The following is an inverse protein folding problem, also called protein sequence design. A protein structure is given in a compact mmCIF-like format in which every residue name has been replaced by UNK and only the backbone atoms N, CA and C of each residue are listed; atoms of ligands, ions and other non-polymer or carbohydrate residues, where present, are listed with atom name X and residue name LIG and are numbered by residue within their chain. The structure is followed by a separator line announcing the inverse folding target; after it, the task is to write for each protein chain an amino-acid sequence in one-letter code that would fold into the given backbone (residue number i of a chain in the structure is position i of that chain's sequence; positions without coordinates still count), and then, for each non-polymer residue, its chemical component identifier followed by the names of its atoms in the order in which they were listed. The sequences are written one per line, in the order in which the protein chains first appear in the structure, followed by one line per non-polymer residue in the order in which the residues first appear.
data_IF_504316766768
#
_entry.id   IF_504316766768
#
_cell.length_a   1.000
_cell.length_b   1.000
_cell.length_c   1.000
_cell.angle_alpha   90.00
_cell.angle_beta   90.00
_cell.angle_gamma   90.00
#
_symmetry.space_group_name_H-M   'P 1'
#
loop_
_entity.id
_entity.type
_entity.pdbx_description
1 polymer ?
#
# COMPACT_ATOMS: atom_id res chain seq x y z
N UNK A 1 45.10 18.69 -11.89
CA UNK A 1 43.85 19.55 -12.41
C UNK A 1 43.26 20.55 -11.59
N UNK A 2 42.70 21.94 -11.99
CA UNK A 2 42.46 22.91 -11.46
C UNK A 2 41.02 22.70 -11.50
N UNK A 3 40.17 22.51 -10.56
CA UNK A 3 38.72 21.86 -10.69
C UNK A 3 38.17 23.44 -10.56
N UNK A 4 36.47 23.37 -11.28
CA UNK A 4 36.15 24.57 -11.38
C UNK A 4 35.48 25.07 -9.92
N UNK A 5 35.59 26.42 -10.06
CA UNK A 5 35.23 27.41 -8.66
C UNK A 5 34.57 28.58 -9.06
N UNK A 6 33.54 29.13 -8.85
CA UNK A 6 32.93 30.60 -9.07
C UNK A 6 33.08 30.98 -7.22
N UNK A 7 32.95 32.20 -7.92
CA UNK A 7 33.48 33.27 -6.45
C UNK A 7 32.15 34.28 -7.08
N UNK A 8 31.45 34.94 -5.99
CA UNK A 8 30.63 36.13 -6.00
C UNK A 8 30.68 37.07 -5.09
N UNK A 9 31.12 38.05 -6.00
CA UNK A 9 31.92 39.78 -5.56
C UNK A 9 30.89 40.77 -5.83
N UNK A 10 30.44 41.06 -4.34
CA UNK A 10 29.14 41.53 -4.31
C UNK A 10 29.77 43.32 -4.54
N UNK A 11 28.76 44.88 -4.78
CA UNK A 11 28.98 45.82 -5.07
C UNK A 11 27.69 46.69 -5.15
N UNK A 12 27.41 47.74 -4.38
CA UNK A 12 26.51 48.39 -3.90
C UNK A 12 25.36 49.01 -5.46
N UNK A 13 26.40 48.76 -6.73
CA UNK A 13 25.80 48.97 -7.80
C UNK A 13 25.64 48.53 -9.24
N UNK A 14 26.12 46.72 -8.82
CA UNK A 14 26.37 45.64 -9.51
C UNK A 14 27.50 44.42 -8.80
N UNK A 15 27.36 43.17 -9.28
CA UNK A 15 27.42 42.00 -8.71
C UNK A 15 28.64 41.59 -9.56
N UNK A 16 30.01 41.16 -9.40
CA UNK A 16 30.53 40.61 -10.50
C UNK A 16 31.00 38.36 -10.22
N UNK A 17 30.59 38.21 -10.87
CA UNK A 17 31.08 36.30 -10.88
C UNK A 17 31.92 36.30 -11.66
N UNK A 18 33.45 36.04 -10.91
CA UNK A 18 34.83 35.54 -11.43
C UNK A 18 34.44 33.77 -11.41
N UNK A 19 34.50 33.33 -12.50
CA UNK A 19 34.92 31.82 -13.04
C UNK A 19 36.02 31.68 -13.15
N UNK A 20 36.99 30.52 -12.32
CA UNK A 20 38.21 29.91 -12.50
C UNK A 20 38.17 28.47 -12.62
N UNK A 21 39.29 27.87 -13.07
CA UNK A 21 39.40 26.53 -13.74
C UNK A 21 38.86 25.91 -14.98
N UNK A 22 38.60 24.39 -14.95
CA UNK A 22 38.12 24.08 -15.82
C UNK A 22 36.84 23.25 -15.44
N UNK A 23 35.76 23.72 -16.85
CA UNK A 23 34.36 23.80 -16.61
C UNK A 23 34.07 22.70 -17.86
N UNK A 24 34.44 21.35 -17.54
CA UNK A 24 34.01 19.99 -18.37
C UNK A 24 33.14 19.31 -18.16
N UNK A 25 32.37 18.29 -18.97
CA UNK A 25 31.16 18.07 -18.14
C UNK A 25 31.68 16.89 -17.21
N UNK A 26 32.64 16.45 -17.41
CA UNK A 26 33.16 15.19 -16.20
C UNK A 26 33.31 16.42 -14.43
N UNK A 27 33.56 17.31 -14.99
CA UNK A 27 33.78 18.50 -13.54
C UNK A 27 32.39 19.17 -12.88
N UNK A 28 31.61 19.19 -13.81
CA UNK A 28 30.20 20.36 -13.27
C UNK A 28 29.46 19.64 -12.44
N UNK A 29 29.41 18.48 -11.67
CA UNK A 29 28.73 17.96 -10.99
C UNK A 29 29.51 18.62 -9.14
N UNK A 30 30.54 18.97 -9.61
CA UNK A 30 30.77 20.09 -8.27
C UNK A 30 30.43 21.42 -7.71
N UNK A 31 29.69 21.73 -9.25
CA UNK A 31 29.78 23.24 -9.58
C UNK A 31 28.52 24.21 -9.43
N UNK A 32 27.73 22.52 -9.91
CA UNK A 32 25.92 22.89 -10.60
C UNK A 32 25.19 23.44 -9.47
N UNK A 33 25.43 22.54 -8.07
CA UNK A 33 24.71 23.19 -6.81
C UNK A 33 24.73 24.86 -6.98
N UNK A 34 26.41 25.46 -6.42
CA UNK A 34 26.70 26.16 -6.58
C UNK A 34 26.13 27.23 -7.65
N UNK A 35 25.98 26.99 -9.08
CA UNK A 35 25.37 27.84 -9.94
C UNK A 35 24.17 27.38 -9.53
N UNK A 36 23.46 26.99 -9.48
CA UNK A 36 21.73 27.14 -9.12
C UNK A 36 21.52 28.07 -7.95
N UNK A 37 22.88 28.19 -7.08
CA UNK A 37 22.47 28.93 -6.16
C UNK A 37 22.92 30.14 -5.92
N UNK A 38 23.60 30.66 -6.99
CA UNK A 38 23.42 32.24 -7.48
C UNK A 38 22.41 33.07 -7.38
N UNK A 39 21.89 33.80 -6.49
CA UNK A 39 21.89 35.03 -6.49
C UNK A 39 22.42 36.43 -6.61
N UNK A 40 22.21 37.28 -7.47
CA UNK A 40 23.16 38.44 -7.40
C UNK A 40 21.81 39.43 -7.19
N UNK A 41 22.33 40.29 -5.65
CA UNK A 41 21.47 41.64 -5.88
C UNK A 41 22.04 42.40 -7.12
N UNK A 42 20.86 43.33 -7.27
CA UNK A 42 21.31 44.48 -8.23
C UNK A 42 20.49 44.23 -9.72
N UNK A 43 20.94 45.56 -10.47
CA UNK A 43 20.72 45.47 -11.76
C UNK A 43 21.74 45.18 -12.97
N UNK A 44 22.95 44.64 -12.67
CA UNK A 44 23.90 44.49 -13.51
C UNK A 44 25.04 43.58 -12.79
N UNK A 45 25.14 42.40 -13.56
CA UNK A 45 26.29 41.48 -13.10
C UNK A 45 27.22 41.08 -14.48
N UNK A 46 28.75 41.49 -14.14
CA UNK A 46 29.52 40.67 -14.90
C UNK A 46 29.87 39.45 -14.43
N UNK A 47 30.37 38.55 -15.63
CA UNK A 47 30.88 37.32 -15.53
C UNK A 47 32.19 37.26 -15.66
N UNK A 48 33.00 37.37 -15.17
CA UNK A 48 34.31 37.66 -15.51
C UNK A 48 35.38 36.02 -15.46
N UNK A 49 35.72 35.90 -17.19
CA UNK A 49 36.01 34.40 -17.65
C UNK A 49 37.76 34.28 -17.55
N UNK A 50 38.47 35.45 -17.02
CA UNK A 50 39.06 35.66 -16.79
C UNK A 50 40.33 34.13 -16.69
N UNK A 51 39.67 33.72 -15.39
CA UNK A 51 40.39 32.52 -14.73
C UNK A 51 40.07 31.08 -14.98
N UNK A 52 39.32 31.45 -16.64
CA UNK A 52 38.92 29.69 -16.77
C UNK A 52 39.67 29.53 -18.33
N UNK A 53 40.26 27.99 -17.88
CA UNK A 53 41.51 27.36 -18.61
C UNK A 53 40.76 26.80 -20.36
N UNK A 54 40.09 25.96 -19.66
CA UNK A 54 39.16 25.42 -20.82
C UNK A 54 36.71 25.45 -20.72
N UNK A 55 36.77 25.48 -21.25
CA UNK A 55 35.23 25.24 -21.40
C UNK A 55 34.66 23.94 -22.40
N UNK A 56 33.98 23.15 -21.95
CA UNK A 56 33.53 22.55 -23.09
C UNK A 56 31.45 22.35 -23.21
N UNK A 57 30.93 21.72 -24.22
CA UNK A 57 29.65 21.91 -24.39
C UNK A 57 28.40 21.94 -23.14
N UNK A 58 29.24 21.08 -22.06
CA UNK A 58 28.61 20.99 -20.80
C UNK A 58 28.81 22.37 -20.25
N UNK A 59 30.08 22.66 -19.99
CA UNK A 59 30.31 24.34 -19.05
C UNK A 59 29.67 25.19 -19.44
N UNK A 60 29.42 25.42 -21.09
CA UNK A 60 28.97 26.49 -21.92
C UNK A 60 27.63 26.33 -21.25
N UNK A 61 26.40 25.83 -21.78
CA UNK A 61 25.37 25.26 -21.29
C UNK A 61 25.13 25.87 -19.97
N UNK A 62 25.84 25.28 -19.06
CA UNK A 62 25.51 25.76 -17.70
C UNK A 62 25.36 26.97 -17.60
N UNK A 63 26.60 28.02 -18.23
CA UNK A 63 27.00 29.44 -17.94
C UNK A 63 25.94 30.03 -18.80
N UNK A 64 25.21 29.48 -19.90
CA UNK A 64 24.19 30.09 -20.56
C UNK A 64 22.63 29.67 -19.85
N UNK A 65 22.66 29.00 -19.20
CA UNK A 65 21.13 28.69 -18.35
C UNK A 65 21.41 29.44 -16.79
N UNK A 66 22.62 29.91 -16.57
CA UNK A 66 22.72 30.61 -15.35
C UNK A 66 22.76 32.33 -15.87
N UNK A 67 23.35 32.66 -17.59
CA UNK A 67 22.59 33.78 -17.45
C UNK A 67 21.47 34.20 -17.99
N UNK A 68 20.66 32.90 -18.70
CA UNK A 68 19.45 33.14 -19.13
C UNK A 68 18.04 33.54 -17.80
N UNK A 69 18.71 32.41 -16.72
CA UNK A 69 17.95 32.57 -15.54
C UNK A 69 17.96 34.15 -14.87
N UNK A 70 19.09 34.51 -14.51
CA UNK A 70 19.14 36.15 -14.15
C UNK A 70 18.91 37.01 -15.17
N UNK A 71 18.88 36.72 -16.42
CA UNK A 71 18.43 37.79 -17.30
C UNK A 71 16.39 37.73 -17.00
N UNK A 72 16.30 36.67 -17.15
CA UNK A 72 14.62 36.33 -16.85
C UNK A 72 14.25 37.43 -15.39
N UNK A 73 15.09 37.04 -14.38
CA UNK A 73 15.06 38.08 -12.74
C UNK A 73 14.92 39.45 -13.05
N UNK A 74 15.26 39.87 -14.27
CA UNK A 74 15.66 40.98 -14.54
C UNK A 74 16.70 41.81 -14.51
N UNK A 75 18.01 41.11 -14.42
CA UNK A 75 19.13 41.56 -14.21
C UNK A 75 19.78 41.60 -16.14
N UNK A 76 20.44 42.71 -16.33
CA UNK A 76 21.64 43.02 -17.11
C UNK A 76 22.68 41.85 -17.44
N UNK A 77 23.17 40.47 -17.25
CA UNK A 77 24.54 39.94 -17.43
C UNK A 77 24.85 39.89 -18.45
N UNK A 78 26.31 40.08 -18.19
CA UNK A 78 27.24 40.43 -19.34
C UNK A 78 29.08 39.79 -19.30
N UNK A 79 29.56 38.78 -20.23
CA UNK A 79 30.77 38.00 -19.78
C UNK A 79 31.51 39.41 -20.49
N UNK A 80 32.78 39.22 -19.26
CA UNK A 80 34.11 40.07 -19.58
C UNK A 80 35.66 38.85 -19.45
N UNK A 81 36.57 39.15 -20.33
CA UNK A 81 37.22 38.42 -19.96
C UNK A 81 37.65 37.29 -20.98
N UNK A 82 36.16 36.72 -21.28
CA UNK A 82 35.85 35.61 -21.99
C UNK A 82 37.62 35.63 -23.26
N UNK A 83 37.89 34.31 -23.82
CA UNK A 83 38.52 33.82 -24.90
C UNK A 83 37.59 33.99 -26.01
N UNK A 84 38.03 34.07 -27.62
CA UNK A 84 37.40 34.19 -28.08
C UNK A 84 36.66 32.82 -28.89
N UNK A 85 37.50 31.76 -28.53
CA UNK A 85 37.04 30.34 -28.42
C UNK A 85 35.45 29.90 -27.56
N UNK A 86 35.65 30.56 -26.25
CA UNK A 86 35.44 30.17 -25.28
C UNK A 86 33.52 30.81 -25.49
N UNK A 87 33.60 32.86 -26.24
CA UNK A 87 32.41 32.99 -26.67
C UNK A 87 31.55 32.79 -28.09
N UNK A 88 32.30 32.18 -28.93
CA UNK A 88 32.09 31.32 -29.87
C UNK A 88 31.08 29.89 -29.45
N UNK A 89 31.84 29.26 -28.74
CA UNK A 89 30.92 28.14 -28.25
C UNK A 89 30.01 28.57 -27.35
N UNK A 90 29.60 29.75 -26.42
CA UNK A 90 28.80 29.90 -25.66
C UNK A 90 27.56 30.52 -26.67
N UNK A 91 28.05 31.57 -27.59
CA UNK A 91 26.92 31.67 -28.55
C UNK A 91 26.31 30.36 -29.33
N UNK A 92 27.08 29.81 -29.79
CA UNK A 92 26.53 28.72 -30.54
C UNK A 92 25.60 27.62 -30.04
N UNK A 93 25.87 27.38 -28.19
CA UNK A 93 24.95 26.77 -27.41
C UNK A 93 23.94 27.49 -27.22
N UNK A 94 23.88 28.73 -26.88
CA UNK A 94 22.84 29.56 -27.02
C UNK A 94 21.80 29.81 -27.77
N UNK A 95 22.41 29.62 -29.04
CA UNK A 95 21.69 29.60 -30.34
C UNK A 95 21.14 28.12 -30.60
N UNK A 96 21.47 27.16 -30.04
CA UNK A 96 20.98 25.97 -30.15
C UNK A 96 20.32 25.31 -28.63
N UNK A 97 20.03 26.50 -27.19
CA UNK A 97 18.95 25.83 -26.92
C UNK A 97 17.48 25.81 -27.13
N UNK A 98 16.59 25.00 -27.11
CA UNK A 98 15.17 25.62 -27.53
C UNK A 98 14.81 26.82 -26.46
N UNK A 99 14.03 27.54 -27.49
CA UNK A 99 13.11 29.01 -26.15
C UNK A 99 12.20 28.12 -25.23
N UNK A 100 11.93 27.08 -25.41
CA UNK A 100 10.48 26.15 -24.72
C UNK A 100 11.74 24.60 -24.59
N UNK A 101 11.84 24.06 -23.62
CA UNK A 101 11.80 22.68 -23.25
C UNK A 101 10.44 21.44 -23.79
N UNK A 102 11.09 20.75 -24.85
CA UNK A 102 10.09 20.68 -25.51
C UNK A 102 8.98 19.64 -24.74
N UNK A 103 7.93 19.39 -24.65
CA UNK A 103 7.09 18.71 -23.94
C UNK A 103 7.15 17.35 -24.97
N UNK A 104 8.38 16.17 -24.13
CA UNK A 104 8.08 14.93 -25.13
C UNK A 104 6.74 14.65 -25.40
N UNK A 105 6.64 14.34 -26.41
CA UNK A 105 5.71 13.95 -27.32
C UNK A 105 4.95 12.64 -26.84
N UNK A 106 3.88 12.46 -25.80
CA UNK A 106 3.58 11.50 -25.36
C UNK A 106 3.47 10.50 -26.54
N UNK A 107 4.06 9.66 -26.51
CA UNK A 107 4.39 8.29 -27.47
C UNK A 107 2.65 7.73 -27.71
N UNK A 108 2.24 7.93 -28.51
CA UNK A 108 0.79 7.64 -29.00
C UNK A 108 0.98 5.91 -29.66
N UNK A 109 0.43 5.30 -29.07
CA UNK A 109 0.55 3.74 -30.22
C UNK A 109 0.49 2.54 -28.83
N UNK A 110 0.61 1.56 -29.61
CA UNK A 110 0.06 0.41 -28.47
C UNK A 110 1.84 -0.06 -28.09
N UNK A 111 2.87 0.22 -28.67
CA UNK A 111 4.13 -0.15 -28.12
C UNK A 111 4.06 1.13 -26.91
N UNK A 112 3.75 2.57 -26.94
CA UNK A 112 3.83 2.65 -25.80
C UNK A 112 2.91 2.83 -24.46
N UNK A 113 1.94 1.98 -25.27
CA UNK A 113 0.90 1.55 -24.33
C UNK A 113 1.91 0.38 -23.36
N UNK A 114 2.52 -0.23 -24.57
CA UNK A 114 2.90 -1.84 -24.09
C UNK A 114 4.38 -1.11 -22.98
N UNK A 115 4.81 0.16 -23.57
CA UNK A 115 6.37 0.15 -22.88
C UNK A 115 5.92 0.35 -21.14
N UNK A 116 4.33 1.55 -21.20
CA UNK A 116 3.61 2.10 -19.85
C UNK A 116 3.81 0.90 -19.48
N UNK A 117 3.01 -0.12 -19.72
CA UNK A 117 2.77 -1.55 -18.96
C UNK A 117 3.95 -1.90 -18.79
N UNK A 118 5.01 -2.43 -19.29
CA UNK A 118 6.13 -2.83 -18.96
C UNK A 118 6.87 -2.40 -18.18
N UNK A 119 6.90 -0.79 -17.67
CA UNK A 119 6.90 0.29 -17.00
C UNK A 119 6.96 -0.42 -15.86
N UNK A 120 5.21 -0.41 -15.51
CA UNK A 120 4.53 -0.54 -14.41
C UNK A 120 4.88 -1.84 -13.59
N UNK A 121 4.84 -2.72 -14.79
CA UNK A 121 5.41 -4.47 -14.33
C UNK A 121 6.56 -4.33 -13.40
N UNK A 122 7.47 -3.60 -14.22
CA UNK A 122 9.21 -3.78 -13.93
C UNK A 122 9.25 -2.93 -12.54
N UNK A 123 8.63 -1.81 -12.42
CA UNK A 123 8.25 -1.38 -11.21
C UNK A 123 7.35 -2.06 -9.81
N UNK A 124 6.77 -2.91 -10.28
CA UNK A 124 5.84 -3.80 -9.60
C UNK A 124 6.58 -4.76 -8.81
N UNK A 125 7.84 -5.60 -9.64
CA UNK A 125 8.43 -6.19 -9.16
C UNK A 125 8.82 -6.37 -7.73
N UNK A 126 9.57 -4.80 -7.30
CA UNK A 126 10.51 -4.37 -5.95
C UNK A 126 9.21 -4.76 -5.20
N UNK A 127 7.93 -4.56 -5.76
CA UNK A 127 7.04 -4.33 -4.77
C UNK A 127 6.28 -5.69 -4.31
N UNK A 128 6.20 -6.79 -5.15
CA UNK A 128 6.20 -7.81 -5.16
C UNK A 128 6.97 -8.67 -4.27
N UNK A 129 8.20 -8.81 -4.83
CA UNK A 129 9.69 -9.25 -3.73
C UNK A 129 9.07 -8.36 -2.35
N UNK A 130 9.48 -7.33 -1.94
CA UNK A 130 9.21 -6.86 -0.86
C UNK A 130 8.05 -7.30 0.81
N UNK A 131 6.98 -7.19 -0.58
CA UNK A 131 5.77 -8.38 0.02
C UNK A 131 5.73 -9.70 0.68
N UNK A 132 6.22 -10.47 -0.39
CA UNK A 132 6.69 -12.00 -0.56
C UNK A 132 7.80 -12.07 0.88
N UNK A 133 8.22 -10.87 1.00
CA UNK A 133 9.72 -11.21 2.02
C UNK A 133 9.16 -10.76 3.31
N UNK A 134 7.99 -9.75 3.61
CA UNK A 134 7.38 -9.99 4.49
C UNK A 134 7.24 -10.03 5.07
N UNK A 135 5.80 -11.34 4.03
CA UNK A 135 5.19 -12.43 4.06
C UNK A 135 5.78 -13.48 4.98
N UNK A 136 7.32 -13.82 4.20
CA UNK A 136 8.10 -14.76 4.84
C UNK A 136 8.65 -14.52 5.84
N UNK A 137 9.08 -13.21 6.44
CA UNK A 137 9.49 -12.98 7.71
C UNK A 137 8.17 -13.43 8.84
N UNK A 138 7.71 -12.71 8.34
CA UNK A 138 5.94 -12.84 9.18
C UNK A 138 5.53 -14.26 9.54
N UNK A 139 5.89 -15.22 8.49
CA UNK A 139 6.06 -16.67 8.91
C UNK A 139 7.05 -17.15 9.80
N UNK A 140 8.52 -17.02 9.97
CA UNK A 140 9.37 -17.14 10.45
C UNK A 140 8.99 -17.06 11.93
N UNK A 141 8.39 -15.48 12.13
CA UNK A 141 7.89 -15.10 13.50
C UNK A 141 6.94 -15.76 14.04
N UNK A 142 6.13 -16.46 13.34
CA UNK A 142 5.17 -17.22 14.28
C UNK A 142 5.61 -18.47 14.16
N UNK A 143 6.23 -18.94 13.51
CA UNK A 143 6.95 -20.33 13.73
C UNK A 143 8.35 -19.79 14.74
N UNK A 144 8.67 -19.16 15.22
CA UNK A 144 9.54 -18.81 16.44
C UNK A 144 8.75 -18.54 17.69
N UNK A 145 7.53 -18.20 17.15
CA UNK A 145 6.42 -17.87 18.56
C UNK A 145 5.96 -19.07 18.86
N UNK A 146 5.61 -19.98 17.85
CA UNK A 146 5.34 -21.41 18.12
C UNK A 146 6.87 -22.34 19.18
N UNK A 147 7.26 -22.18 18.68
CA UNK A 147 8.56 -22.91 19.22
C UNK A 147 8.83 -22.64 20.41
N UNK A 148 8.82 -20.95 20.59
CA UNK A 148 9.63 -20.36 21.85
C UNK A 148 8.44 -19.31 22.17
N UNK A 149 7.19 -20.03 23.05
CA UNK A 149 6.18 -19.41 23.51
C UNK A 149 6.15 -18.27 24.42
N UNK A 150 7.44 -19.06 25.39
CA UNK A 150 7.49 -18.30 26.57
C UNK A 150 8.18 -16.60 26.45
N UNK A 151 9.13 -16.68 25.35
CA UNK A 151 9.47 -14.93 24.52
C UNK A 151 8.51 -13.98 24.37
N UNK A 152 7.34 -14.74 23.94
CA UNK A 152 5.82 -13.78 23.53
C UNK A 152 5.63 -12.89 24.39
N UNK A 153 4.85 -11.93 23.93
CA UNK A 153 4.29 -10.69 24.53
C UNK A 153 2.85 -10.42 24.91
N UNK A 154 2.83 -11.49 25.82
CA UNK A 154 1.06 -11.63 25.84
C UNK A 154 0.17 -10.69 26.05
N UNK A 155 0.82 -9.76 27.12
CA UNK A 155 -0.31 -8.44 26.81
C UNK A 155 -0.69 -8.00 25.61
N UNK A 156 0.27 -7.52 24.86
CA UNK A 156 0.02 -6.58 23.88
C UNK A 156 -1.02 -7.86 22.45
N UNK A 157 -0.75 -9.09 22.75
CA UNK A 157 -1.70 -10.22 22.35
C UNK A 157 -2.76 -9.88 22.68
N UNK A 158 -3.41 -10.04 23.56
CA UNK A 158 -4.59 -10.00 24.54
C UNK A 158 -5.19 -8.63 23.84
N UNK A 159 -4.07 -7.86 24.23
CA UNK A 159 -5.10 -6.32 24.07
C UNK A 159 -5.69 -5.99 22.66
N UNK A 160 -5.05 -6.84 21.40
CA UNK A 160 -5.21 -7.69 20.11
C UNK A 160 -6.65 -8.28 20.01
N UNK A 161 -6.33 -9.50 20.95
CA UNK A 161 -7.87 -9.60 20.84
C UNK A 161 -8.97 -9.20 21.35
N UNK A 162 -8.79 -8.68 22.54
CA UNK A 162 -10.30 -7.80 22.55
C UNK A 162 -10.32 -6.54 21.88
N UNK A 163 -9.69 -6.08 21.09
CA UNK A 163 -9.95 -4.92 19.87
C UNK A 163 -10.30 -5.58 18.05
N UNK A 164 -10.03 -6.68 17.68
CA UNK A 164 -10.03 -7.57 17.07
C UNK A 164 -11.08 -8.51 16.90
N UNK A 165 -11.31 -8.75 18.34
CA UNK A 165 -12.68 -9.99 18.70
C UNK A 165 -13.34 -9.61 19.14
N UNK A 166 -13.82 -9.07 20.26
CA UNK A 166 -14.98 -9.24 21.82
C UNK A 166 -15.10 -7.85 20.82
N UNK A 167 -14.75 -6.90 20.83
CA UNK A 167 -15.21 -5.78 20.13
C UNK A 167 -16.06 -5.69 18.85
N UNK A 168 -15.57 -7.14 17.92
CA UNK A 168 -15.90 -7.12 16.84
C UNK A 168 -17.45 -7.78 16.50
N UNK A 169 -17.47 -9.00 17.99
CA UNK A 169 -18.51 -10.01 17.88
C UNK A 169 -20.27 -8.72 17.36
N UNK A 170 -20.25 -7.77 17.60
CA UNK A 170 -21.62 -7.25 17.90
C UNK A 170 -22.40 -6.77 16.13
N UNK A 171 -21.59 -6.94 15.79
CA UNK A 171 -21.34 -5.92 14.03
C UNK A 171 -21.31 -7.41 13.06
N UNK A 172 -20.35 -8.51 13.67
CA UNK A 172 -20.64 -10.08 13.07
C UNK A 172 -21.61 -10.50 13.15
N UNK A 173 -21.88 -10.77 14.74
CA UNK A 173 -23.75 -11.47 14.94
C UNK A 173 -24.83 -11.38 13.68
N UNK A 174 -25.19 -9.65 14.39
CA UNK A 174 -26.26 -8.96 13.12
C UNK A 174 -25.74 -9.19 12.01
N UNK A 175 -24.52 -8.63 11.36
CA UNK A 175 -24.43 -9.02 10.09
C UNK A 175 -24.76 -10.21 9.78
N UNK A 176 -24.21 -11.64 10.24
CA UNK A 176 -24.88 -12.91 9.85
C UNK A 176 -26.05 -13.45 10.22
N UNK A 177 -26.81 -12.67 11.13
CA UNK A 177 -28.83 -12.79 11.53
C UNK A 177 -28.72 -12.49 9.84
N UNK A 178 -28.98 -11.10 10.01
CA UNK A 178 -29.28 -10.47 8.90
C UNK A 178 -29.49 -11.31 7.23
N UNK A 179 -28.21 -11.77 7.29
CA UNK A 179 -28.05 -12.75 5.96
C UNK A 179 -28.61 -13.42 5.41
N UNK A 180 -28.89 -14.41 7.11
CA UNK A 180 -29.43 -15.45 7.43
C UNK A 180 -30.78 -15.54 7.09
N UNK A 181 -31.58 -14.01 7.15
CA UNK A 181 -33.35 -13.56 7.09
C UNK A 181 -33.11 -13.77 5.34
N UNK A 182 -31.82 -12.74 5.05
CA UNK A 182 -32.59 -12.65 3.60
C UNK A 182 -32.18 -14.13 2.91
N UNK A 183 -31.24 -14.85 2.92
CA UNK A 183 -30.94 -16.13 2.24
C UNK A 183 -32.03 -17.01 2.57
N UNK A 184 -32.61 -17.02 3.67
CA UNK A 184 -33.63 -17.68 3.76
C UNK A 184 -35.20 -17.59 3.33
N UNK A 185 -35.47 -16.12 3.15
CA UNK A 185 -36.21 -15.46 2.05
C UNK A 185 -36.44 -15.89 0.79
N UNK A 186 -35.04 -15.41 0.30
CA UNK A 186 -34.67 -15.35 -1.13
C UNK A 186 -34.54 -16.84 -1.20
N UNK A 187 -34.29 -17.95 -0.67
CA UNK A 187 -33.73 -19.41 -0.91
C UNK A 187 -35.41 -19.75 -1.20
N UNK A 188 -36.33 -19.44 -0.19
CA UNK A 188 -37.91 -19.73 0.05
C UNK A 188 -38.59 -19.42 -1.37
N UNK A 189 -38.69 -18.64 -1.64
CA UNK A 189 -39.19 -17.83 -3.27
C UNK A 189 -38.72 -18.53 -4.47
N UNK A 190 -37.46 -18.99 -4.26
CA UNK A 190 -36.79 -19.47 -5.14
C UNK A 190 -37.26 -21.12 -5.85
N UNK A 191 -37.24 -21.99 -4.22
CA UNK A 191 -37.66 -22.85 -3.90
C UNK A 191 -39.04 -23.27 -4.21
N UNK A 192 -39.96 -22.35 -3.98
CA UNK A 192 -41.56 -22.54 -3.98
C UNK A 192 -41.66 -22.55 -5.46
N UNK A 193 -40.99 -22.57 -6.38
CA UNK A 193 -41.42 -22.41 -7.55
C UNK A 193 -41.43 -23.28 -8.50
N UNK A 194 -40.13 -24.79 -7.58
CA UNK A 194 -40.31 -26.06 -8.07
C UNK A 194 -41.04 -27.26 -7.09
N UNK A 195 -41.98 -26.20 -6.28
CA UNK A 195 -42.27 -27.36 -5.09
C UNK A 195 -41.09 -27.94 -3.97
N UNK A 196 -39.94 -27.21 -3.80
CA UNK A 196 -39.08 -27.74 -3.45
C UNK A 196 -38.87 -26.82 -1.94
N UNK A 197 -39.21 -26.12 -1.03
CA UNK A 197 -39.46 -25.36 0.08
C UNK A 197 -38.80 -26.51 1.00
N UNK A 198 -39.21 -27.52 0.98
CA UNK A 198 -38.35 -28.18 2.28
C UNK A 198 -36.30 -28.15 2.94
N UNK A 199 -36.45 -27.83 0.95
CA UNK A 199 -34.94 -27.34 1.15
C UNK A 199 -34.24 -26.50 1.21
N UNK A 200 -34.66 -25.43 1.94
CA UNK A 200 -34.54 -23.63 2.08
C UNK A 200 -33.82 -23.71 3.30
N UNK A 201 -34.02 -25.21 4.21
CA UNK A 201 -33.14 -25.40 5.79
C UNK A 201 -31.58 -25.81 5.26
N UNK A 202 -31.75 -26.75 4.37
CA UNK A 202 -30.34 -27.10 3.48
C UNK A 202 -29.70 -25.83 2.81
N UNK A 203 -29.93 -25.54 2.00
CA UNK A 203 -29.25 -24.09 1.23
C UNK A 203 -29.05 -23.32 2.02
N UNK A 204 -29.67 -22.69 3.21
CA UNK A 204 -29.27 -22.23 4.49
C UNK A 204 -27.98 -22.72 4.97
N UNK A 205 -28.48 -23.81 5.40
CA UNK A 205 -27.10 -24.35 6.42
C UNK A 205 -25.59 -24.86 5.80
N UNK A 206 -25.69 -25.08 4.82
CA UNK A 206 -24.57 -25.77 3.50
C UNK A 206 -24.43 -23.87 3.35
N UNK A 207 -24.79 -23.08 2.74
CA UNK A 207 -24.49 -21.59 2.13
C UNK A 207 -24.04 -20.96 3.67
N UNK A 208 -24.40 -20.62 4.84
CA UNK A 208 -23.86 -20.27 5.80
C UNK A 208 -22.48 -20.78 6.73
N UNK A 209 -22.76 -22.16 6.45
CA UNK A 209 -21.44 -22.60 6.82
C UNK A 209 -20.28 -23.06 6.69
N UNK A 210 -20.27 -23.14 4.70
CA UNK A 210 -19.34 -23.84 3.74
C UNK A 210 -18.66 -22.31 3.53
N UNK A 211 -19.69 -21.05 3.42
CA UNK A 211 -18.91 -20.03 2.68
C UNK A 211 -19.25 -18.71 3.32
N UNK A 212 -20.30 -18.05 3.34
CA UNK A 212 -20.70 -17.16 3.62
C UNK A 212 -20.55 -16.37 4.88
N UNK A 213 -20.34 -17.05 6.04
CA UNK A 213 -20.67 -16.95 7.53
C UNK A 213 -18.89 -16.34 7.56
N UNK A 214 -18.42 -17.53 6.99
CA UNK A 214 -16.47 -16.88 7.52
C UNK A 214 -16.19 -15.79 6.31
N UNK A 215 -16.77 -15.73 5.05
CA UNK A 215 -16.43 -14.95 4.47
C UNK A 215 -16.66 -13.61 4.69
N UNK A 216 -17.44 -13.55 4.95
CA UNK A 216 -18.54 -12.06 5.27
C UNK A 216 -17.85 -11.67 6.66
N UNK A 217 -17.61 -12.51 7.81
CA UNK A 217 -16.53 -11.94 8.96
C UNK A 217 -15.20 -11.86 8.14
N UNK A 218 -14.50 -12.55 7.43
CA UNK A 218 -13.11 -12.24 6.90
C UNK A 218 -13.48 -10.66 6.15
N UNK A 219 -14.56 -10.34 5.66
CA UNK A 219 -14.47 -8.72 5.11
C UNK A 219 -14.22 -7.20 5.88
N UNK A 220 -15.41 -8.10 6.82
CA UNK A 220 -15.82 -6.85 8.14
C UNK A 220 -14.40 -7.15 8.93
N UNK A 221 -13.72 -8.25 8.91
CA UNK A 221 -12.50 -7.74 9.84
C UNK A 221 -11.71 -7.45 9.66
N UNK A 222 -11.42 -7.62 7.73
CA UNK A 222 -10.41 -6.63 6.64
C UNK A 222 -10.84 -5.15 7.07
N UNK A 223 -12.23 -4.80 6.79
CA UNK A 223 -12.15 -3.38 6.50
C UNK A 223 -12.44 -2.80 7.82
N UNK A 224 -12.88 -3.15 9.15
CA UNK A 224 -12.51 -2.58 10.69
C UNK A 224 -11.34 -2.42 11.28
N UNK A 225 -10.49 -4.15 11.47
CA UNK A 225 -9.15 -4.48 12.40
C UNK A 225 -8.01 -4.49 11.46
N UNK A 226 -8.25 -4.30 9.84
CA UNK A 226 -7.33 -4.21 8.99
C UNK A 226 -7.10 -2.80 8.31
N UNK A 227 -7.96 -2.34 8.77
CA UNK A 227 -8.06 -0.60 8.50
C UNK A 227 -7.10 -0.49 9.98
N UNK A 228 -7.84 -0.23 11.20
CA UNK A 228 -6.93 -0.15 12.15
C UNK A 228 -5.67 -0.53 12.42
N UNK A 229 -5.24 -1.44 12.19
CA UNK A 229 -3.63 -2.24 12.18
C UNK A 229 -3.45 -1.22 11.12
N UNK A 230 -3.92 -0.78 9.98
CA UNK A 230 -2.88 -0.20 9.15
C UNK A 230 -2.91 1.37 9.39
N UNK A 231 -3.83 2.27 10.11
CA UNK A 231 -3.63 3.21 10.43
C UNK A 231 -2.74 3.32 11.97
N UNK A 232 -2.78 2.67 12.79
CA UNK A 232 -2.23 2.56 13.86
C UNK A 232 -0.89 2.75 13.63
N UNK A 233 -0.45 1.26 12.98
CA UNK A 233 0.84 1.47 12.64
C UNK A 233 1.77 2.23 11.73
N UNK A 234 1.21 2.62 11.03
CA UNK A 234 0.92 3.87 10.17
C UNK A 234 1.26 5.02 10.62
N UNK A 235 1.02 5.40 11.80
CA UNK A 235 0.98 6.63 12.13
C UNK A 235 2.12 6.31 13.33
N UNK A 236 2.31 4.87 13.50
CA UNK A 236 3.82 5.07 14.58
C UNK A 236 4.83 5.02 13.53
N UNK A 237 4.55 4.78 12.32
CA UNK A 237 5.79 5.21 11.09
C UNK A 237 6.28 6.42 10.66
N UNK A 238 4.89 7.42 10.67
CA UNK A 238 4.62 8.71 10.59
C UNK A 238 5.54 9.71 11.64
N UNK A 239 5.46 8.83 12.78
CA UNK A 239 6.10 9.29 14.11
C UNK A 239 7.55 8.83 14.45
N UNK A 240 8.18 8.55 13.67
CA UNK A 240 9.34 7.94 13.78
C UNK A 240 9.29 6.82 14.84
N UNK A 241 8.87 6.26 15.65
CA UNK A 241 8.83 5.10 16.61
C UNK A 241 8.91 3.80 16.32
N UNK A 242 8.83 3.79 14.95
CA UNK A 242 9.44 2.34 14.15
C UNK A 242 11.28 2.38 14.21
N UNK A 243 11.12 3.68 13.44
CA UNK A 243 12.47 3.53 13.82
C UNK A 243 13.46 3.58 14.80
N UNK A 244 12.84 4.78 15.85
CA UNK A 244 13.36 4.10 17.07
C UNK A 244 13.53 2.99 18.18
N UNK A 245 12.37 2.05 17.69
CA UNK A 245 12.17 0.77 18.14
C UNK A 245 13.67 -0.13 17.10
N UNK A 246 13.98 0.35 16.13
CA UNK A 246 15.00 -0.16 15.29
C UNK A 246 16.37 0.07 16.07
N UNK A 247 16.57 1.39 16.46
CA UNK A 247 17.51 1.70 17.02
C UNK A 247 18.10 0.72 18.40
N UNK A 248 16.94 0.85 19.01
CA UNK A 248 16.78 -0.28 20.46
C UNK A 248 17.13 -1.47 20.28
N UNK A 249 17.30 -1.87 18.78
CA UNK A 249 17.52 -3.30 18.75
C UNK A 249 16.21 -4.39 18.81
N UNK A 250 14.84 -3.73 19.07
CA UNK A 250 13.64 -4.49 18.57
C UNK A 250 13.60 -4.71 17.41
N UNK A 251 13.10 -5.56 17.02
CA UNK A 251 12.58 -6.08 15.18
C UNK A 251 10.78 -5.55 15.59
N UNK A 252 10.52 -4.84 14.75
CA UNK A 252 9.03 -4.46 14.77
C UNK A 252 8.10 -5.03 14.17
N UNK A 253 8.90 -6.26 13.67
CA UNK A 253 7.86 -7.47 13.30
C UNK A 253 7.09 -8.34 14.61
N UNK A 254 8.47 -8.73 15.28
CA UNK A 254 8.14 -9.80 16.81
C UNK A 254 7.31 -8.52 16.97
N UNK A 255 7.41 -7.30 17.36
CA UNK A 255 6.66 -6.49 18.36
C UNK A 255 5.61 -5.76 17.88
N UNK A 256 5.23 -5.39 16.93
CA UNK A 256 4.00 -5.29 16.27
C UNK A 256 2.80 -5.76 15.35
N UNK A 257 3.72 -6.56 14.40
CA UNK A 257 3.13 -7.63 13.74
C UNK A 257 2.44 -8.59 14.36
N UNK A 258 3.57 -9.48 14.25
CA UNK A 258 3.21 -10.85 14.76
C UNK A 258 2.17 -11.18 16.07
N UNK A 259 1.73 -9.99 17.32
CA UNK A 259 0.50 -10.19 18.13
C UNK A 259 -0.77 -9.88 17.26
N UNK A 260 -0.65 -9.08 16.28
CA UNK A 260 -1.75 -8.63 15.46
C UNK A 260 -2.76 -9.83 14.57
N UNK A 261 -1.50 -10.60 13.75
CA UNK A 261 -1.37 -11.64 12.86
C UNK A 261 -1.99 -12.71 14.17
N UNK A 262 -1.51 -12.79 15.18
CA UNK A 262 -2.35 -13.89 15.84
C UNK A 262 -3.29 -13.69 16.74
N UNK A 263 -3.62 -12.23 16.91
CA UNK A 263 -4.87 -12.25 17.35
C UNK A 263 -5.95 -12.45 16.22
N UNK A 264 -6.09 -12.35 14.89
CA UNK A 264 -6.29 -12.49 13.84
C UNK A 264 -6.65 -14.18 13.65
N UNK A 265 -5.46 -14.92 14.27
CA UNK A 265 -5.24 -15.77 13.32
C UNK A 265 -6.11 -16.65 14.53
N UNK A 266 -6.39 -16.86 16.04
CA UNK A 266 -7.28 -17.05 16.79
C UNK A 266 -8.53 -16.49 16.78
N UNK A 267 -8.79 -15.28 16.59
CA UNK A 267 -10.07 -14.73 16.92
C UNK A 267 -11.13 -14.61 15.05
N UNK A 268 -10.85 -14.67 14.26
CA UNK A 268 -11.42 -14.84 13.21
C UNK A 268 -11.95 -16.19 13.07
N UNK A 269 -11.89 -17.28 13.45
CA UNK A 269 -12.05 -18.51 13.54
C UNK A 269 -13.60 -18.17 14.66
N UNK A 270 -13.48 -17.68 15.70
CA UNK A 270 -14.19 -17.67 16.99
C UNK A 270 -15.26 -16.62 16.02
N UNK A 271 -14.91 -15.44 15.70
CA UNK A 271 -15.69 -14.56 15.08
C UNK A 271 -16.81 -15.02 13.72
N UNK A 272 -16.44 -16.04 12.94
CA UNK A 272 -16.61 -17.28 11.85
C UNK A 272 -17.61 -17.59 12.57
N UNK A 273 -17.72 -18.39 14.23
CA UNK A 273 -18.23 -19.53 14.62
C UNK A 273 -19.58 -18.72 15.04
N UNK A 274 -19.34 -17.22 15.80
CA UNK A 274 -20.58 -16.58 15.96
C UNK A 274 -21.36 -16.17 14.66
N UNK A 275 -20.75 -15.79 13.83
CA UNK A 275 -21.39 -15.50 12.40
C UNK A 275 -21.87 -16.44 11.83
N UNK A 276 -21.73 -17.96 12.07
CA UNK A 276 -22.57 -18.68 11.39
C UNK A 276 -23.89 -18.93 12.21
N UNK A 277 -23.52 -18.87 13.74
CA UNK A 277 -24.78 -19.09 14.76
C UNK A 277 -25.82 -18.60 14.84
N UNK A 278 -25.52 -16.74 14.42
CA UNK A 278 -26.28 -15.93 14.36
C UNK A 278 -27.06 -15.98 12.98
N UNK A 279 -26.29 -16.32 11.99
CA UNK A 279 -27.24 -16.42 10.24
C UNK A 279 -27.56 -17.58 11.03
N UNK A 280 -27.60 -18.62 11.58
CA UNK A 280 -28.44 -20.42 11.75
C UNK A 280 -29.61 -19.09 12.18
N UNK A 281 -29.84 -19.02 13.04
CA UNK A 281 -30.85 -18.25 13.87
C UNK A 281 -31.86 -17.17 13.01
N UNK A 282 -31.08 -16.47 12.20
CA UNK A 282 -31.96 -15.67 11.54
C UNK A 282 -32.51 -16.62 10.37
N UNK A 283 -31.99 -17.64 9.78
CA UNK A 283 -32.34 -18.02 9.01
C UNK A 283 -33.60 -19.07 9.39
N UNK A 284 -33.66 -19.42 10.57
CA UNK A 284 -34.84 -20.17 11.33
C UNK A 284 -35.85 -19.37 11.68
N UNK A 285 -35.54 -18.29 12.10
CA UNK A 285 -36.94 -17.46 12.18
C UNK A 285 -37.38 -16.82 11.09
N UNK A 286 -36.89 -16.55 10.08
CA UNK A 286 -37.67 -16.13 8.86
C UNK A 286 -38.43 -17.66 8.47
N UNK A 287 -37.87 -18.39 8.42
CA UNK A 287 -38.33 -19.87 7.90
C UNK A 287 -39.52 -20.37 8.81
N UNK A 288 -39.76 -19.81 10.10
CA UNK A 288 -40.95 -19.83 10.76
C UNK A 288 -41.74 -19.08 9.95
N UNK A 289 -41.25 -17.56 10.19
CA UNK A 289 -42.48 -16.35 9.64
C UNK A 289 -43.35 -16.78 8.97
N UNK A 290 -42.12 -17.15 7.28
CA UNK A 290 -42.93 -16.79 6.13
C UNK A 290 -42.95 -18.68 5.46
N UNK A 291 -42.56 -19.78 5.83
CA UNK A 291 -42.85 -20.94 5.51
C UNK A 291 -43.18 -21.86 6.43
N UNK A 292 -43.83 -21.49 7.87
CA UNK A 292 -44.55 -22.45 8.47
C UNK A 292 -43.71 -23.48 8.98
N UNK A 293 -42.67 -23.50 8.32
CA UNK A 293 -41.51 -24.14 9.48
C UNK A 293 -41.19 -24.31 11.02
N UNK A 294 -41.67 -25.20 11.58
CA UNK A 294 -41.43 -24.96 13.25
C UNK A 294 -39.90 -25.18 13.37
N UNK A 295 -40.00 -24.40 14.16
CA UNK A 295 -38.26 -24.26 15.65
C UNK A 295 -38.10 -25.55 15.43
N UNK A 296 -38.93 -26.65 15.85
CA UNK A 296 -39.01 -27.85 16.31
C UNK A 296 -38.56 -28.95 14.56
N UNK A 297 -39.40 -28.44 13.67
CA UNK A 297 -38.95 -29.38 12.27
C UNK A 297 -37.43 -28.86 11.83
N UNK A 298 -37.17 -27.53 11.83
CA UNK A 298 -35.78 -27.00 11.50
C UNK A 298 -34.64 -27.64 12.33
N UNK A 299 -34.63 -27.87 13.46
CA UNK A 299 -33.69 -28.70 13.87
C UNK A 299 -33.57 -29.62 13.58
N UNK A 300 -34.85 -30.73 13.32
CA UNK A 300 -34.56 -31.79 13.15
C UNK A 300 -34.02 -32.04 11.29
N UNK A 301 -34.30 -31.16 10.97
CA UNK A 301 -34.19 -30.89 9.18
C UNK A 301 -32.59 -30.39 8.97
N UNK A 302 -31.99 -29.60 10.01
CA UNK A 302 -30.67 -29.62 10.31
C UNK A 302 -29.98 -30.49 10.73
N UNK A 303 -30.11 -31.69 11.44
CA UNK A 303 -29.71 -32.94 11.95
C UNK A 303 -29.22 -33.75 10.72
N UNK A 304 -31.14 -33.56 10.33
CA UNK A 304 -30.39 -34.66 9.07
C UNK A 304 -30.04 -34.21 8.08
N UNK A 305 -29.79 -33.36 7.49
CA UNK A 305 -28.79 -32.84 6.35
C UNK A 305 -27.60 -32.32 6.58
N UNK A 306 -27.30 -31.63 7.32
CA UNK A 306 -26.01 -31.17 7.99
C UNK A 306 -24.90 -31.50 8.91
N UNK A 307 -24.24 -32.24 7.41
CA UNK A 307 -22.69 -32.85 8.13
C UNK A 307 -22.25 -31.44 8.81
N UNK A 308 -21.55 -31.87 10.17
CA UNK A 308 -20.71 -31.12 10.79
C UNK A 308 -19.17 -30.80 9.71
N UNK A 309 -19.49 -31.69 8.75
CA UNK A 309 -18.30 -31.35 7.81
C UNK A 309 -18.29 -29.74 7.12
N UNK A 310 -20.04 -29.40 7.07
CA UNK A 310 -19.61 -27.97 6.46
C UNK A 310 -19.11 -27.02 7.42
N UNK A 311 -19.66 -27.18 8.49
CA UNK A 311 -19.20 -26.09 9.50
C UNK A 311 -17.25 -26.30 9.38
N UNK A 312 -16.37 -27.29 9.18
CA UNK A 312 -15.38 -27.88 9.45
C UNK A 312 -14.48 -27.32 8.09
N UNK A 313 -15.66 -27.45 6.94
CA UNK A 313 -14.49 -26.65 5.45
C UNK A 313 -14.87 -25.33 5.92
N UNK A 314 -15.58 -24.35 6.69
CA UNK A 314 -15.45 -23.24 6.55
C UNK A 314 -14.08 -22.77 7.79
N UNK A 315 -14.50 -23.18 8.86
CA UNK A 315 -13.70 -23.15 9.94
C UNK A 315 -12.25 -23.15 9.56
N UNK A 316 -11.70 -24.37 8.21
CA UNK A 316 -10.39 -24.47 8.27
C UNK A 316 -10.26 -23.34 6.96
N UNK A 317 -11.08 -22.61 6.32
CA UNK A 317 -10.32 -21.13 5.35
C UNK A 317 -10.31 -20.22 6.57
N UNK A 318 -10.72 -19.91 7.51
CA UNK A 318 -10.45 -19.15 8.38
C UNK A 318 -9.11 -18.54 9.10
N UNK A 319 -8.42 -19.47 9.15
CA UNK A 319 -6.65 -18.70 9.66
C UNK A 319 -6.25 -18.84 8.59
N UNK A 320 -6.51 -18.80 7.23
CA UNK A 320 -5.80 -18.71 5.81
C UNK A 320 -6.23 -17.23 5.51
N UNK A 321 -7.22 -16.51 6.02
CA UNK A 321 -7.80 -15.46 5.66
C UNK A 321 -7.19 -14.42 6.71
N UNK A 322 -7.26 -14.42 7.68
CA UNK A 322 -6.69 -13.80 9.06
C UNK A 322 -5.49 -13.63 8.90
N UNK A 323 -4.75 -15.08 8.36
CA UNK A 323 -2.74 -14.77 7.97
C UNK A 323 -2.95 -13.59 6.78
N UNK A 324 -4.07 -13.80 5.59
CA UNK A 324 -3.60 -12.82 4.37
C UNK A 324 -3.85 -11.32 4.94
N UNK A 325 -5.09 -11.01 5.89
CA UNK A 325 -5.78 -9.75 6.26
C UNK A 325 -4.61 -9.06 7.27
N UNK A 326 -4.29 -9.95 7.89
CA UNK A 326 -3.06 -9.33 9.00
C UNK A 326 -1.82 -9.17 8.32
N UNK A 327 -1.23 -9.79 7.26
CA UNK A 327 -0.30 -9.54 6.56
C UNK A 327 -0.22 -8.50 5.55
N UNK A 328 -1.29 -8.70 4.75
CA UNK A 328 -1.50 -6.70 4.09
C UNK A 328 -1.68 -5.68 4.85
N UNK A 329 -2.34 -6.01 6.04
CA UNK A 329 -2.41 -4.71 6.72
C UNK A 329 -1.54 -4.27 7.19
N UNK A 330 -0.33 -4.91 8.16
CA UNK A 330 1.05 -4.40 8.39
C UNK A 330 1.59 -4.40 7.50
N UNK A 331 1.78 -4.79 6.28
CA UNK A 331 2.67 -4.70 4.67
C UNK A 331 2.13 -3.33 4.42
N UNK A 332 1.14 -2.54 4.42
CA UNK A 332 0.72 -1.22 3.72
C UNK A 332 0.83 -0.61 4.51
N UNK A 333 1.07 -0.60 6.28
CA UNK A 333 1.41 0.12 7.38
C UNK A 333 2.86 0.80 6.94
N UNK A 334 3.45 -0.35 6.82
CA UNK A 334 5.33 -0.45 7.17
C UNK A 334 5.70 0.18 5.22
N UNK A 335 4.14 0.59 4.58
CA UNK A 335 4.71 1.47 3.30
C UNK A 335 4.34 3.01 3.04
N UNK A 336 3.60 3.09 4.60
CA UNK A 336 3.69 4.69 4.21
C UNK A 336 4.71 5.67 4.83
N UNK A 337 4.22 6.95 3.90
CA UNK A 337 5.61 8.01 3.81
C UNK A 337 5.18 8.65 4.58
N UNK A 338 5.89 9.46 5.02
CA UNK A 338 5.84 10.48 6.11
C UNK A 338 4.55 11.77 6.32
N UNK A 339 3.56 11.22 5.34
CA UNK A 339 2.74 12.55 5.95
C UNK A 339 1.20 11.40 6.25
N UNK A 340 0.26 12.33 6.92
CA UNK A 340 -0.84 11.96 7.39
C UNK A 340 -1.84 11.35 6.10
N UNK A 341 -1.67 11.70 5.32
CA UNK A 341 -2.36 11.54 4.11
C UNK A 341 -1.96 10.33 3.36
N UNK A 342 -0.63 10.02 3.10
CA UNK A 342 -0.21 8.52 3.22
C UNK A 342 -0.66 7.58 4.08
N UNK A 343 -0.82 7.55 5.01
CA UNK A 343 -1.79 7.03 6.00
C UNK A 343 -3.33 6.64 5.83
N UNK A 344 -3.88 7.60 5.32
CA UNK A 344 -4.99 6.98 5.02
C UNK A 344 -5.22 6.45 3.47
N UNK A 345 -4.79 7.21 2.55
CA UNK A 345 -4.07 5.82 1.15
C UNK A 345 -4.19 4.92 1.37
N UNK A 346 -3.04 4.24 2.12
CA UNK A 346 -2.61 2.88 2.43
C UNK A 346 -3.42 2.34 3.15
N UNK A 347 -4.37 2.90 3.84
CA UNK A 347 -5.16 2.45 4.41
C UNK A 347 -6.55 1.73 4.07
N UNK A 348 -6.40 2.60 2.66
CA UNK A 348 -7.99 2.29 1.61
C UNK A 348 -7.61 1.24 0.73
N UNK A 349 -5.76 1.11 0.64
CA UNK A 349 -5.18 -0.09 -0.06
C UNK A 349 -5.63 -1.59 0.16
N UNK A 350 -4.80 -1.20 1.94
CA UNK A 350 -4.75 -2.29 2.51
C UNK A 350 -6.27 -3.39 2.70
N UNK A 351 -7.23 -2.60 2.59
CA UNK A 351 -8.53 -2.85 2.28
C UNK A 351 -9.15 -3.64 1.35
N UNK A 352 -9.09 -2.67 0.46
CA UNK A 352 -9.35 -3.36 -1.16
C UNK A 352 -8.49 -4.77 -1.14
N UNK A 353 -7.46 -4.38 -0.84
CA UNK A 353 -6.30 -5.81 -1.56
C UNK A 353 -6.84 -6.99 -0.22
N UNK A 354 -7.11 -6.90 0.76
CA UNK A 354 -7.17 -7.67 1.82
C UNK A 354 -8.60 -8.67 1.50
N UNK A 355 -9.51 -7.64 1.23
CA UNK A 355 -10.71 -8.55 0.44
C UNK A 355 -10.72 -9.31 -1.13
N UNK A 356 -9.92 -8.33 -1.80
CA UNK A 356 -9.78 -9.21 -3.28
C UNK A 356 -9.11 -10.41 -2.75
N UNK A 357 -8.10 -10.41 -2.07
CA UNK A 357 -7.43 -11.79 -1.97
C UNK A 357 -8.00 -12.78 -1.19
N UNK A 358 -8.49 -12.47 0.07
CA UNK A 358 -9.76 -12.84 0.74
C UNK A 358 -10.60 -13.84 -0.19
N UNK A 359 -11.39 -13.32 -1.14
CA UNK A 359 -12.31 -13.66 -2.17
C UNK A 359 -11.58 -14.51 -2.54
N UNK A 360 -10.40 -13.83 -3.41
CA UNK A 360 -9.54 -15.27 -4.55
C UNK A 360 -9.20 -16.57 -3.83
N UNK A 361 -8.98 -16.06 -2.69
CA UNK A 361 -8.38 -17.70 -1.75
C UNK A 361 -9.69 -18.45 -1.57
N UNK A 362 -11.14 -17.49 -1.33
CA UNK A 362 -12.37 -18.39 -1.04
C UNK A 362 -12.42 -18.93 -2.32
N UNK A 363 -12.41 -18.66 -3.33
CA UNK A 363 -12.59 -19.21 -4.83
C UNK A 363 -11.56 -20.52 -4.98
N UNK A 364 -10.98 -20.34 -4.41
CA UNK A 364 -9.31 -21.62 -4.75
C UNK A 364 -10.04 -22.52 -3.83
N UNK A 365 -10.44 -21.96 -2.54
CA UNK A 365 -10.77 -23.35 -2.06
C UNK A 365 -11.65 -24.20 -1.73
N UNK A 366 -12.92 -23.01 -2.50
CA UNK A 366 -13.96 -23.95 -2.93
C UNK A 366 -13.76 -25.02 -3.95
N UNK A 367 -13.05 -24.20 -4.90
CA UNK A 367 -12.81 -25.35 -6.18
C UNK A 367 -11.92 -26.92 -5.61
N UNK A 368 -10.98 -26.47 -4.73
CA UNK A 368 -10.00 -27.62 -4.24
C UNK A 368 -11.16 -28.67 -3.43
N UNK A 369 -11.75 -28.06 -2.36
CA UNK A 369 -12.97 -29.24 -1.67
C UNK A 369 -13.59 -29.66 -2.58
N UNK A 370 -14.41 -29.02 -3.62
CA UNK A 370 -15.24 -29.67 -4.11
C UNK A 370 -14.62 -30.72 -5.27
N UNK A 371 -12.89 -30.44 -5.60
CA UNK A 371 -12.36 -31.61 -6.28
C UNK A 371 -12.29 -32.88 -5.16
N UNK A 372 -12.16 -32.56 -3.57
CA UNK A 372 -11.82 -33.63 -3.36
C UNK A 372 -13.05 -34.18 -2.47
N UNK A 373 -14.08 -34.09 -2.96
CA UNK A 373 -15.73 -34.62 -2.94
C UNK A 373 -16.01 -34.07 -1.35
N UNK A 374 -15.26 -32.68 -0.94
CA UNK A 374 -15.89 -32.45 0.26
C UNK A 374 -16.86 -31.17 0.05
#
# INVERSE_FOLDING_TARGET
MSAPTLILEGSDNGSVLRLAGRYLTHSLGTVEKAFADVDAGGRFLEIDMSGVEVVDTGGAWLIVELMARLEADGLKVTLINAAPSHLALIETVREAIPEEPGEEEPERGLLAWLERVGREVERGKKGTLSILSFFGETLAALARAVVMPWKMRWAPLVSQMDDVGFKAVPIVALMGFLIGIVLAFQGATQLQQFGAEVFVVELISISILRELGILLTAIIVAGRSGSAFTASVGSMKVQEEIDAMRTLGLNPIDVLVLPRVLALLIMLPILGFVANMSGLFGGALMSWLNLNVSPGMFVTRLQETTSIWHLGVGMIKAPFFALVIGVIACWQAFQVRGSSTSVGQRTTASVVQSIFMVIALDALFSVFFAKMGV
#
